data_IF_180954909932
#
_entry.id   IF_180954909932
#
_cell.length_a   1.000
_cell.length_b   1.000
_cell.length_c   1.000
_cell.angle_alpha   90.00
_cell.angle_beta   90.00
_cell.angle_gamma   90.00
#
_symmetry.space_group_name_H-M   'P 1'
#
loop_
_entity.id
_entity.type
_entity.pdbx_description
1 polymer ?
#
# COMPACT_ATOMS: atom_id res chain seq x y z
N UNK A 1 4.72 -31.87 -1.45
CA UNK A 1 4.31 -30.23 -1.19
C UNK A 1 4.70 -30.08 0.60
N UNK A 2 5.54 -28.58 0.42
CA UNK A 2 5.83 -28.14 1.32
C UNK A 2 4.37 -27.82 2.57
N UNK A 3 4.74 -28.26 3.50
CA UNK A 3 3.29 -28.65 4.79
C UNK A 3 2.83 -27.18 4.82
N UNK A 4 3.73 -25.84 4.55
CA UNK A 4 3.14 -24.77 4.96
C UNK A 4 2.28 -24.40 3.67
N UNK A 5 2.42 -25.03 2.52
CA UNK A 5 1.60 -24.68 1.10
C UNK A 5 0.04 -24.95 1.31
N UNK A 6 -0.18 -27.08 1.90
CA UNK A 6 -1.02 -27.74 2.16
C UNK A 6 -2.14 -27.07 3.50
N UNK A 7 -0.89 -25.82 4.14
CA UNK A 7 -2.33 -24.96 5.48
C UNK A 7 -3.03 -24.38 4.53
N UNK A 8 -2.71 -23.74 3.94
CA UNK A 8 -2.73 -22.22 2.74
C UNK A 8 -3.77 -22.74 1.99
N UNK A 9 -3.77 -23.82 1.26
CA UNK A 9 -4.91 -24.93 0.57
C UNK A 9 -6.03 -24.62 1.00
N UNK A 10 -6.01 -25.25 2.05
CA UNK A 10 -7.31 -25.50 3.30
C UNK A 10 -7.90 -24.32 3.64
N UNK A 11 -7.06 -23.71 4.24
CA UNK A 11 -7.51 -22.10 4.48
C UNK A 11 -8.22 -21.23 3.42
N UNK A 12 -7.85 -21.52 2.24
CA UNK A 12 -8.78 -20.83 1.02
C UNK A 12 -9.48 -21.87 0.51
N UNK A 13 -9.93 -22.78 0.69
CA UNK A 13 -11.23 -24.21 0.37
C UNK A 13 -10.53 -24.39 -0.93
N UNK A 14 -9.62 -24.29 -1.82
CA UNK A 14 -8.81 -24.68 -2.60
C UNK A 14 -9.53 -26.46 -2.86
N UNK A 15 -10.43 -26.31 -4.35
CA UNK A 15 -11.42 -27.92 -4.48
C UNK A 15 -10.14 -27.54 -6.33
N UNK A 16 -10.44 -29.04 -7.06
CA UNK A 16 -9.98 -29.47 -8.16
C UNK A 16 -11.22 -28.89 -8.98
N UNK A 17 -10.36 -28.11 -9.95
CA UNK A 17 -11.56 -27.15 -11.03
C UNK A 17 -11.49 -25.74 -10.35
N UNK A 18 -10.57 -25.30 -9.34
CA UNK A 18 -10.33 -24.05 -9.22
C UNK A 18 -9.13 -23.32 -9.86
N UNK A 19 -8.91 -22.32 -10.03
CA UNK A 19 -7.75 -21.36 -10.55
C UNK A 19 -7.00 -20.72 -9.53
N UNK A 20 -5.93 -21.36 -9.15
CA UNK A 20 -5.05 -20.30 -8.33
C UNK A 20 -3.94 -19.99 -8.35
N UNK A 21 -3.52 -18.95 -7.81
CA UNK A 21 -2.05 -17.89 -7.98
C UNK A 21 -1.30 -18.87 -7.05
N UNK A 22 -0.20 -19.11 -6.92
CA UNK A 22 1.30 -19.29 -6.07
C UNK A 22 2.34 -18.68 -6.23
N UNK A 23 2.75 -17.73 -5.09
CA UNK A 23 4.07 -16.92 -4.85
C UNK A 23 4.96 -18.06 -4.52
N UNK A 24 5.95 -18.38 -5.12
CA UNK A 24 6.64 -19.01 -4.84
C UNK A 24 7.83 -18.72 -3.58
N UNK A 25 7.73 -17.45 -3.88
CA UNK A 25 8.93 -16.84 -2.83
C UNK A 25 8.26 -16.60 -1.17
N UNK A 26 7.10 -16.94 -1.43
CA UNK A 26 6.28 -16.53 0.21
C UNK A 26 5.24 -17.72 0.61
N UNK A 27 4.80 -18.93 0.10
CA UNK A 27 4.52 -19.88 -0.95
C UNK A 27 2.70 -19.59 -0.17
N UNK A 28 2.77 -18.46 -0.76
CA UNK A 28 1.00 -17.78 -0.71
C UNK A 28 0.32 -18.46 -2.00
N UNK A 29 -1.00 -18.51 -1.51
CA UNK A 29 -1.48 -19.35 -2.06
C UNK A 29 -3.01 -18.47 -2.64
N UNK A 30 -4.24 -18.24 -3.52
CA UNK A 30 -4.84 -17.19 -3.58
C UNK A 30 -6.05 -18.05 -4.42
N UNK A 31 -7.00 -18.49 -4.02
CA UNK A 31 -7.82 -18.64 -4.77
C UNK A 31 -8.50 -17.66 -5.91
N UNK A 32 -8.32 -17.71 -7.20
CA UNK A 32 -8.60 -16.85 -8.30
C UNK A 32 -9.96 -16.47 -8.59
N UNK A 33 -10.77 -18.45 -8.41
CA UNK A 33 -12.19 -18.68 -8.65
C UNK A 33 -12.39 -19.96 -9.33
N UNK A 34 -13.23 -20.35 -10.15
CA UNK A 34 -13.78 -21.69 -10.36
C UNK A 34 -13.68 -21.35 -11.79
N UNK A 35 -12.77 -22.47 -12.57
CA UNK A 35 -12.92 -22.52 -13.90
C UNK A 35 -13.62 -22.04 -15.04
N UNK A 36 -14.44 -21.80 -15.87
CA UNK A 36 -15.18 -21.46 -16.60
C UNK A 36 -15.29 -23.07 -17.34
N UNK A 37 -14.08 -23.79 -17.53
CA UNK A 37 -14.78 -25.09 -18.17
C UNK A 37 -15.37 -26.11 -17.13
N UNK A 38 -15.49 -25.63 -15.75
CA UNK A 38 -16.24 -26.77 -15.14
C UNK A 38 -17.60 -25.88 -14.80
N UNK A 39 -17.97 -25.00 -15.27
CA UNK A 39 -19.31 -24.32 -15.53
C UNK A 39 -20.49 -25.16 -16.32
N UNK A 40 -21.62 -25.86 -15.17
CA UNK A 40 -22.56 -26.20 -15.81
C UNK A 40 -23.52 -25.00 -16.36
N UNK A 41 -24.19 -25.66 -17.18
CA UNK A 41 -25.43 -24.15 -17.44
C UNK A 41 -26.65 -24.46 -16.64
N UNK A 42 -26.30 -25.06 -15.20
CA UNK A 42 -27.29 -25.24 -14.64
C UNK A 42 -26.95 -24.73 -13.34
N UNK A 43 -25.73 -24.19 -13.32
CA UNK A 43 -25.44 -23.71 -11.71
C UNK A 43 -25.78 -22.56 -11.52
N UNK A 44 -26.52 -22.94 -10.14
CA UNK A 44 -27.10 -22.01 -9.67
C UNK A 44 -26.64 -21.11 -8.46
N UNK A 45 -24.80 -21.58 -7.90
CA UNK A 45 -24.07 -21.41 -7.38
C UNK A 45 -23.30 -19.84 -7.75
N UNK A 46 -23.45 -18.79 -6.66
CA UNK A 46 -22.49 -17.52 -6.73
C UNK A 46 -21.55 -17.65 -7.04
N UNK A 47 -20.23 -18.53 -7.42
CA UNK A 47 -18.93 -18.64 -7.74
C UNK A 47 -18.64 -17.72 -8.79
N UNK A 48 -17.70 -17.16 -8.21
CA UNK A 48 -16.88 -15.97 -9.33
C UNK A 48 -16.08 -17.03 -10.32
N UNK A 49 -16.61 -17.05 -11.94
CA UNK A 49 -16.48 -18.09 -12.91
C UNK A 49 -14.93 -17.24 -13.33
N UNK A 50 -13.71 -18.02 -13.85
CA UNK A 50 -12.65 -17.42 -14.94
C UNK A 50 -12.65 -18.31 -15.25
N UNK A 51 -11.64 -17.69 -16.52
CA UNK A 51 -11.22 -18.25 -17.39
C UNK A 51 -9.77 -18.95 -17.19
N UNK A 52 -9.48 -20.09 -17.86
CA UNK A 52 -8.31 -21.14 -17.71
C UNK A 52 -6.79 -19.73 -18.27
N UNK A 53 -5.79 -19.44 -17.17
CA UNK A 53 -5.34 -18.53 -17.24
C UNK A 53 -4.35 -19.29 -18.91
N UNK A 54 -3.96 -18.29 -19.80
CA UNK A 54 -3.20 -18.63 -21.01
C UNK A 54 -1.58 -18.48 -20.74
N UNK A 55 -1.04 -19.18 -21.63
CA UNK A 55 0.42 -19.76 -21.50
C UNK A 55 1.05 -20.00 -20.21
N UNK A 56 1.98 -20.28 -19.93
CA UNK A 56 3.23 -21.31 -19.28
C UNK A 56 2.75 -20.99 -17.68
N UNK A 57 2.59 -22.41 -17.05
CA UNK A 57 2.07 -22.06 -16.03
C UNK A 57 3.09 -21.64 -14.41
N UNK A 58 4.44 -22.07 -15.04
CA UNK A 58 5.63 -21.06 -14.08
C UNK A 58 6.04 -19.88 -14.87
N UNK A 59 5.66 -18.74 -14.82
CA UNK A 59 6.17 -16.86 -14.87
C UNK A 59 6.90 -16.60 -13.86
N UNK A 60 7.71 -15.92 -14.53
CA UNK A 60 8.67 -14.89 -13.42
C UNK A 60 8.31 -13.56 -13.57
N UNK A 61 7.33 -13.19 -12.93
CA UNK A 61 6.74 -11.68 -13.03
C UNK A 61 7.81 -10.52 -12.28
N UNK A 62 8.02 -9.48 -12.98
CA UNK A 62 8.84 -8.41 -12.43
C UNK A 62 7.63 -7.77 -11.67
N UNK A 63 7.20 -7.13 -10.55
CA UNK A 63 6.32 -6.39 -9.92
C UNK A 63 7.01 -5.51 -9.49
N UNK A 64 7.02 -3.95 -10.02
CA UNK A 64 7.22 -2.81 -9.41
C UNK A 64 6.03 -2.28 -8.51
N UNK A 65 6.15 -2.07 -7.51
CA UNK A 65 5.25 -1.51 -6.62
C UNK A 65 5.72 -0.16 -6.51
N UNK A 66 4.89 1.23 -6.78
CA UNK A 66 5.26 3.03 -6.35
C UNK A 66 4.34 2.20 -5.29
N UNK A 67 4.90 3.36 -3.88
CA UNK A 67 4.66 3.23 -2.53
C UNK A 67 4.70 4.54 -2.21
N UNK A 68 4.05 5.37 -1.33
CA UNK A 68 4.74 6.58 -0.95
C UNK A 68 4.68 6.61 0.85
N UNK A 69 5.93 7.64 0.64
CA UNK A 69 6.51 7.75 2.07
C UNK A 69 5.19 7.85 3.19
N UNK A 70 4.53 8.15 2.99
CA UNK A 70 2.89 8.36 3.99
C UNK A 70 2.32 7.12 4.25
N UNK A 71 2.37 6.45 3.15
CA UNK A 71 1.58 4.93 3.35
C UNK A 71 2.56 3.71 4.15
N UNK A 72 3.77 4.44 4.15
CA UNK A 72 4.89 3.37 5.18
C UNK A 72 4.58 4.17 6.35
N UNK A 73 4.32 5.18 6.22
CA UNK A 73 4.52 5.96 7.96
C UNK A 73 2.77 4.91 8.36
N UNK A 74 2.00 5.57 8.16
CA UNK A 74 0.55 5.05 8.50
C UNK A 74 0.82 3.02 8.45
N UNK A 75 1.06 2.37 7.44
CA UNK A 75 1.93 1.27 7.96
C UNK A 75 1.97 0.53 9.18
N UNK A 76 2.83 1.37 9.61
CA UNK A 76 4.19 1.51 10.58
C UNK A 76 3.23 1.97 11.75
N UNK A 77 2.73 3.50 11.62
CA UNK A 77 2.05 3.86 12.83
C UNK A 77 0.80 2.68 13.64
N UNK A 78 0.56 1.92 12.73
CA UNK A 78 -1.12 0.71 12.53
C UNK A 78 -0.52 -0.20 12.33
N UNK A 79 0.15 -1.37 13.00
CA UNK A 79 -0.32 -2.87 12.13
C UNK A 79 -1.26 -3.28 12.13
N UNK A 80 -1.33 -2.96 10.73
CA UNK A 80 -2.89 -3.84 10.18
C UNK A 80 -2.70 -5.24 10.28
N UNK A 81 -2.96 -5.99 11.27
CA UNK A 81 -2.61 -7.56 11.34
C UNK A 81 -2.41 -8.05 12.91
N UNK A 82 -2.45 -7.39 13.83
CA UNK A 82 -2.35 -7.81 15.11
C UNK A 82 -3.73 -8.81 15.53
N UNK A 83 -3.07 -10.13 15.87
CA UNK A 83 -4.12 -11.22 16.15
C UNK A 83 -4.30 -10.68 17.55
N UNK A 84 -4.29 -9.70 18.43
CA UNK A 84 -4.98 -8.96 19.58
C UNK A 84 -6.71 -8.67 18.97
N UNK A 85 -6.83 -9.42 20.18
CA UNK A 85 -8.40 -8.64 20.66
C UNK A 85 -8.37 -7.23 20.68
N UNK A 86 -7.24 -6.07 21.17
CA UNK A 86 -7.57 -5.24 20.92
C UNK A 86 -7.24 -4.32 19.81
N UNK A 87 -6.42 -5.10 18.75
CA UNK A 87 -6.36 -4.62 17.53
C UNK A 87 -8.03 -5.02 16.54
N UNK A 88 -8.66 -5.62 17.09
CA UNK A 88 -9.87 -6.01 16.61
C UNK A 88 -11.08 -5.20 16.58
N UNK A 89 -10.61 -4.61 17.94
CA UNK A 89 -11.64 -3.70 19.32
C UNK A 89 -10.77 -2.21 17.72
N UNK A 90 -9.68 -2.07 17.69
CA UNK A 90 -8.78 -0.86 17.15
C UNK A 90 -9.67 -0.92 15.49
N UNK A 91 -10.00 -1.49 14.80
CA UNK A 91 -10.38 -1.76 13.28
C UNK A 91 -11.76 -1.67 13.47
N UNK A 92 -12.82 -1.71 14.43
CA UNK A 92 -14.32 -1.35 14.97
C UNK A 92 -14.82 0.04 14.69
N UNK A 93 -13.52 0.72 15.74
CA UNK A 93 -13.66 2.04 15.79
C UNK A 93 -13.10 3.11 14.92
N UNK A 94 -14.21 3.78 14.29
CA UNK A 94 -13.62 4.72 13.24
C UNK A 94 -11.82 5.21 13.55
N UNK A 95 -11.26 5.25 12.30
CA UNK A 95 -9.52 5.48 12.74
C UNK A 95 -9.43 6.92 12.79
N UNK A 96 -9.25 7.20 14.09
CA UNK A 96 -8.91 9.03 14.74
C UNK A 96 -7.41 9.06 14.11
N UNK A 97 -7.85 9.86 12.74
CA UNK A 97 -6.06 10.01 12.72
C UNK A 97 -5.00 10.23 13.62
N UNK A 98 -3.97 9.16 13.98
CA UNK A 98 -2.59 8.88 14.86
C UNK A 98 -1.84 10.02 14.33
N UNK A 99 -1.31 11.14 14.94
CA UNK A 99 -0.47 11.53 14.76
C UNK A 99 0.99 10.61 14.83
N UNK A 100 1.49 11.25 13.40
CA UNK A 100 3.00 10.22 12.73
C UNK A 100 4.18 10.79 13.71
N UNK A 101 4.19 10.64 14.85
CA UNK A 101 5.17 11.18 15.79
C UNK A 101 6.97 11.24 14.70
N UNK A 102 7.48 12.51 15.20
CA UNK A 102 8.84 12.31 14.35
C UNK A 102 9.57 11.38 14.46
N UNK A 103 9.85 11.16 15.65
CA UNK A 103 10.79 9.20 15.96
C UNK A 103 10.14 8.65 15.01
N UNK A 104 9.01 8.09 14.62
CA UNK A 104 8.59 7.16 13.76
C UNK A 104 9.50 7.55 12.45
N UNK A 105 9.07 9.21 11.93
CA UNK A 105 9.72 9.42 10.25
C UNK A 105 10.68 9.22 10.50
N UNK A 106 11.85 9.37 11.22
CA UNK A 106 13.02 9.68 11.26
C UNK A 106 14.08 8.20 11.04
N UNK A 107 13.21 7.19 11.98
CA UNK A 107 13.30 5.78 11.43
C UNK A 107 13.12 5.55 10.20
N UNK A 108 11.55 5.22 9.67
CA UNK A 108 11.05 5.11 8.22
C UNK A 108 11.98 5.55 7.21
N UNK A 109 12.63 7.21 7.27
CA UNK A 109 13.71 7.63 6.44
C UNK A 109 14.92 6.83 6.43
N UNK A 110 15.16 6.58 7.51
CA UNK A 110 16.56 5.56 7.48
C UNK A 110 16.64 4.61 6.75
N UNK A 111 15.21 3.59 7.05
CA UNK A 111 15.43 2.18 6.19
C UNK A 111 15.01 3.07 5.11
N UNK A 112 14.41 3.86 4.45
CA UNK A 112 14.01 4.50 3.26
C UNK A 112 15.58 4.06 2.07
N UNK A 113 16.65 5.63 3.23
CA UNK A 113 17.62 5.78 2.54
C UNK A 113 18.73 4.28 2.36
N UNK A 114 18.54 3.59 3.46
CA UNK A 114 19.37 2.30 2.93
C UNK A 114 18.70 1.54 1.90
N UNK A 115 17.52 1.35 1.92
CA UNK A 115 17.39 0.73 0.71
C UNK A 115 17.59 1.45 -1.11
N UNK A 116 17.42 2.92 -0.78
CA UNK A 116 18.32 3.75 -2.64
C UNK A 116 19.27 3.25 -2.24
N UNK A 117 20.24 3.40 -0.92
CA UNK A 117 21.81 3.03 -1.16
C UNK A 117 21.99 1.58 -1.15
N UNK A 118 21.08 0.43 -1.18
CA UNK A 118 21.11 -0.86 -1.77
C UNK A 118 20.88 -0.82 -3.02
N UNK A 119 20.20 0.23 -3.31
CA UNK A 119 19.95 -0.12 -5.10
C UNK A 119 18.44 -0.88 -4.98
N UNK A 120 17.80 -1.22 -4.01
CA UNK A 120 16.67 -1.81 -4.17
C UNK A 120 15.51 -0.84 -4.29
N UNK A 121 15.48 0.14 -3.99
CA UNK A 121 14.62 1.39 -4.26
C UNK A 121 14.95 2.55 -4.88
N UNK A 122 14.13 3.00 -5.39
CA UNK A 122 14.03 4.37 -5.99
C UNK A 122 13.53 5.25 -5.73
N UNK A 123 13.99 6.65 -5.79
CA UNK A 123 13.24 7.65 -5.26
C UNK A 123 12.94 8.86 -5.93
N UNK A 124 11.52 8.75 -6.55
CA UNK A 124 10.92 9.46 -7.22
C UNK A 124 9.98 10.68 -6.75
N UNK A 125 10.60 11.56 -6.50
CA UNK A 125 9.91 12.90 -6.03
C UNK A 125 8.56 13.41 -6.67
N UNK A 126 7.80 13.56 -6.30
CA UNK A 126 6.23 13.62 -6.91
C UNK A 126 5.94 15.40 -6.89
N UNK A 127 4.91 15.88 -7.12
CA UNK A 127 4.22 17.63 -7.16
C UNK A 127 3.58 17.54 -5.53
N UNK A 128 3.86 18.52 -4.43
CA UNK A 128 2.52 19.01 -3.57
C UNK A 128 2.30 20.68 -4.67
N UNK A 129 1.31 20.65 -5.24
CA UNK A 129 0.53 21.57 -5.37
C UNK A 129 -0.44 22.12 -4.10
N UNK A 130 0.00 23.28 -4.19
CA UNK A 130 -0.98 23.94 -2.82
C UNK A 130 -2.03 25.09 -3.77
N UNK A 131 -3.10 24.97 -3.94
CA UNK A 131 -3.85 26.23 -4.14
C UNK A 131 -4.56 27.10 -3.18
N UNK A 132 -4.49 28.47 -3.41
CA UNK A 132 -5.03 29.68 -2.45
C UNK A 132 -4.00 29.69 -1.40
N UNK A 133 -2.67 29.41 -1.45
CA UNK A 133 -1.46 29.42 -0.22
C UNK A 133 -1.55 30.66 0.35
N UNK A 134 -2.76 31.83 -0.39
CA UNK A 134 -2.85 32.98 1.14
C UNK A 134 -3.53 32.98 1.85
N UNK A 135 -4.06 31.50 2.13
CA UNK A 135 -4.93 31.14 3.49
C UNK A 135 -4.20 30.47 4.09
N UNK A 136 -2.27 30.18 3.62
CA UNK A 136 -1.63 29.40 5.06
C UNK A 136 -1.34 30.45 5.81
N UNK A 137 -1.25 30.55 7.12
CA UNK A 137 -0.35 31.10 8.22
C UNK A 137 0.92 31.33 8.21
N UNK A 138 1.41 32.15 9.29
CA UNK A 138 3.14 32.22 9.05
C UNK A 138 3.93 30.89 9.54
N UNK A 139 2.88 30.00 10.58
CA UNK A 139 3.15 28.82 10.50
C UNK A 139 3.33 27.87 9.49
N UNK A 140 2.57 27.85 9.27
CA UNK A 140 2.68 26.59 7.97
C UNK A 140 3.95 27.30 7.28
N UNK A 141 3.82 28.37 6.72
CA UNK A 141 5.39 28.60 5.94
C UNK A 141 6.46 28.12 6.23
N UNK A 142 7.10 28.48 7.91
CA UNK A 142 8.04 28.15 8.49
C UNK A 142 8.01 26.54 8.65
N UNK A 143 7.10 25.98 8.93
CA UNK A 143 6.48 24.39 8.75
C UNK A 143 7.32 24.02 7.40
N UNK A 144 6.35 24.47 6.05
CA UNK A 144 7.01 24.25 4.94
C UNK A 144 8.11 24.61 4.41
N UNK A 145 9.29 25.46 4.94
CA UNK A 145 10.18 25.80 4.82
C UNK A 145 11.28 24.86 5.44
N UNK A 146 11.04 24.54 6.45
CA UNK A 146 11.91 23.38 6.95
C UNK A 146 11.75 22.11 6.38
N UNK A 147 10.07 21.91 5.93
CA UNK A 147 9.96 20.33 4.97
C UNK A 147 10.70 20.12 3.92
N UNK A 148 10.81 21.63 3.65
CA UNK A 148 11.42 21.53 2.24
C UNK A 148 13.10 21.64 1.72
N UNK A 149 13.49 21.31 2.96
CA UNK A 149 15.26 21.10 3.38
C UNK A 149 15.73 19.76 3.72
N UNK A 150 14.09 19.12 3.38
CA UNK A 150 14.53 17.84 3.57
C UNK A 150 14.92 17.47 2.31
N UNK A 151 15.90 16.14 1.69
CA UNK A 151 16.08 15.71 0.55
C UNK A 151 15.00 14.59 -0.46
N UNK A 152 14.30 14.70 0.35
CA UNK A 152 12.92 13.48 -0.03
C UNK A 152 11.92 14.48 0.08
N UNK A 153 12.01 15.97 -0.20
CA UNK A 153 11.18 16.58 -0.16
C UNK A 153 10.78 16.64 -1.92
N UNK A 154 9.46 16.94 -1.94
CA UNK A 154 8.78 17.14 -3.56
C UNK A 154 9.09 18.30 -3.70
N UNK A 155 8.48 18.49 -5.24
CA UNK A 155 8.86 20.02 -6.09
C UNK A 155 7.33 20.44 -4.87
N UNK A 156 7.59 21.72 -4.77
CA UNK A 156 5.99 22.64 -4.19
C UNK A 156 5.95 23.32 -5.16
N UNK A 157 4.17 23.35 -5.78
CA UNK A 157 3.89 24.52 -6.42
C UNK A 157 2.94 25.13 -5.57
N UNK A 158 2.89 26.44 -5.84
CA UNK A 158 2.10 27.49 -5.06
C UNK A 158 1.26 28.14 -6.10
N UNK A 159 -0.10 28.19 -5.49
CA UNK A 159 -1.26 28.91 -6.42
C UNK A 159 -1.62 30.25 -5.80
N UNK A 160 -2.09 31.31 -5.78
CA UNK A 160 -3.16 32.45 -5.58
C UNK A 160 -3.75 33.41 -6.35
N UNK A 161 -4.75 33.74 -6.38
CA UNK A 161 -5.67 34.41 -7.01
C UNK A 161 -5.54 36.44 -6.14
N UNK A 162 -4.65 36.37 -5.41
CA UNK A 162 -4.68 37.38 -4.66
C UNK A 162 -3.34 37.80 -4.98
N UNK A 163 -3.42 39.26 -5.33
CA UNK A 163 -2.11 40.06 -5.79
C UNK A 163 -1.21 40.46 -4.47
N UNK A 164 -1.91 41.08 -3.44
CA UNK A 164 -1.52 41.33 -2.44
C UNK A 164 -2.63 41.19 -1.37
N UNK A 165 -1.64 39.75 -0.04
CA UNK A 165 -2.96 39.52 1.30
C UNK A 165 -2.00 39.84 2.17
N UNK A 166 -2.72 39.66 3.73
CA UNK A 166 -1.83 39.93 4.76
C UNK A 166 -1.74 38.43 4.82
N UNK A 167 -0.65 38.02 5.46
CA UNK A 167 -0.54 36.80 6.15
C UNK A 167 -1.53 36.57 7.17
N UNK A 168 -2.30 35.71 7.74
CA UNK A 168 -2.43 35.37 8.71
C UNK A 168 -1.75 34.97 9.91
#
# INVERSE_FOLDING_TARGET
>A
LDPSIHETLQKEKVEIGDVIYIEANSGAVKRQGRCDAYATEYDLETEEYVPLPKGDVHKKKEVVQDVTLHDLDVANARPQGGQDILSIMGSLIKPKKTEITDKLRREINKVVNKYIDQGVAELVPGVLFVDEVHMLDIECFTYLHRALESPLAPIVIFATNRGRCLIR
#
